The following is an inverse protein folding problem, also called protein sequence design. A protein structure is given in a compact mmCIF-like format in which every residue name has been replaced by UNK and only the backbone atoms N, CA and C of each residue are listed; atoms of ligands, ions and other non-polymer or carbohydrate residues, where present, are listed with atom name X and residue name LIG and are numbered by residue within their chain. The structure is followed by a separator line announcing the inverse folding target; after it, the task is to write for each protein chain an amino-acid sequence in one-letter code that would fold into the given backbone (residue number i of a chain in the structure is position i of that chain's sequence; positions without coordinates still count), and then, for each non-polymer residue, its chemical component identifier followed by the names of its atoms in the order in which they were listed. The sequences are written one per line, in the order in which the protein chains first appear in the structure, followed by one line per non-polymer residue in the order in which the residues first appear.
data_IF_293684459962
#
_entry.id   IF_293684459962
#
_cell.length_a   1.000
_cell.length_b   1.000
_cell.length_c   1.000
_cell.angle_alpha   90.00
_cell.angle_beta   90.00
_cell.angle_gamma   90.00
#
_symmetry.space_group_name_H-M   'P 1'
#
loop_
_entity.id
_entity.type
_entity.pdbx_description
1 polymer ?
#
# COMPACT_ATOMS: atom_id res chain seq x y z
N UNK A 1 -54.50 32.26 -30.77
CA UNK A 1 -53.13 31.56 -30.43
C UNK A 1 -52.84 31.87 -28.55
N UNK A 2 -52.93 30.51 -27.83
CA UNK A 2 -52.49 30.43 -26.77
C UNK A 2 -51.35 29.38 -26.71
N UNK A 3 -49.85 30.13 -26.59
CA UNK A 3 -48.89 28.85 -26.02
C UNK A 3 -49.13 28.75 -24.76
N UNK A 4 -48.82 27.10 -24.88
CA UNK A 4 -48.51 26.55 -23.33
C UNK A 4 -46.87 26.48 -23.11
N UNK A 5 -46.35 27.01 -22.68
CA UNK A 5 -45.03 26.43 -22.05
C UNK A 5 -45.16 25.85 -21.24
N UNK A 6 -44.61 24.89 -21.27
CA UNK A 6 -44.20 23.51 -20.56
C UNK A 6 -42.71 23.97 -20.00
N UNK A 7 -42.95 23.75 -18.20
CA UNK A 7 -41.66 23.99 -17.67
C UNK A 7 -41.42 22.90 -17.62
N UNK A 8 -40.16 22.24 -18.16
CA UNK A 8 -39.37 20.85 -17.84
C UNK A 8 -38.38 21.16 -16.42
N UNK A 9 -38.78 20.68 -15.46
CA UNK A 9 -37.73 20.91 -13.83
C UNK A 9 -36.76 19.85 -14.63
N UNK A 10 -35.52 20.01 -14.81
CA UNK A 10 -34.48 19.50 -14.79
C UNK A 10 -33.81 19.01 -13.03
N UNK A 11 -33.86 17.76 -12.61
CA UNK A 11 -33.30 17.36 -11.57
C UNK A 11 -31.82 17.06 -11.86
N UNK A 12 -31.51 18.06 -11.15
CA UNK A 12 -29.78 17.82 -11.08
C UNK A 12 -29.48 16.72 -10.05
N UNK A 13 -29.15 15.86 -10.32
CA UNK A 13 -28.38 14.93 -9.17
C UNK A 13 -26.85 15.51 -9.33
N UNK A 14 -26.38 16.38 -7.96
CA UNK A 14 -25.14 16.58 -7.35
C UNK A 14 -24.55 15.36 -7.08
N UNK A 15 -23.45 14.66 -7.77
CA UNK A 15 -22.42 13.75 -8.09
C UNK A 15 -22.02 13.90 -6.43
N UNK A 16 -21.76 13.35 -5.57
CA UNK A 16 -20.93 13.54 -4.55
C UNK A 16 -19.52 13.36 -5.27
N UNK A 17 -19.03 14.71 -4.49
CA UNK A 17 -17.18 14.82 -5.34
C UNK A 17 -16.19 14.18 -4.23
N UNK A 18 -16.09 12.83 -4.61
CA UNK A 18 -15.14 12.34 -3.62
C UNK A 18 -13.87 13.00 -3.82
N UNK A 19 -13.31 13.26 -2.45
CA UNK A 19 -11.89 13.86 -2.35
C UNK A 19 -11.07 13.19 -2.78
N UNK A 20 -10.58 13.57 -3.89
CA UNK A 20 -9.37 12.56 -4.99
C UNK A 20 -7.55 12.74 -4.00
N UNK A 21 -7.46 11.59 -3.75
CA UNK A 21 -6.31 11.71 -3.50
C UNK A 21 -4.91 12.67 -4.22
N UNK A 22 -4.40 13.27 -3.20
CA UNK A 22 -3.62 14.14 -3.99
C UNK A 22 -1.85 13.30 -3.82
N UNK A 23 -1.38 13.38 -4.90
CA UNK A 23 0.36 13.03 -4.81
C UNK A 23 0.96 14.10 -4.25
N UNK A 24 1.14 14.07 -2.87
CA UNK A 24 2.20 15.16 -2.61
C UNK A 24 2.83 14.99 -1.31
N UNK A 25 3.01 13.21 -0.74
CA UNK A 25 3.31 13.00 0.13
C UNK A 25 2.69 13.06 1.78
N UNK A 26 1.72 13.52 1.40
CA UNK A 26 0.91 13.67 2.89
C UNK A 26 -0.35 12.86 2.61
N UNK A 27 -1.03 12.41 4.08
CA UNK A 27 -2.08 11.70 4.08
C UNK A 27 -3.24 12.73 4.18
N UNK A 28 -3.76 12.01 2.81
CA UNK A 28 -4.94 12.83 2.82
C UNK A 28 -6.32 12.46 3.61
N UNK A 29 -7.25 13.44 4.16
CA UNK A 29 -8.59 12.71 4.74
C UNK A 29 -9.04 11.62 4.34
N UNK A 30 -8.86 11.50 3.01
CA UNK A 30 -9.44 10.38 2.43
C UNK A 30 -8.83 9.22 2.95
N UNK A 31 -7.57 8.81 3.18
CA UNK A 31 -7.07 7.69 3.40
C UNK A 31 -7.98 7.53 5.30
N UNK A 32 -8.69 7.95 5.61
CA UNK A 32 -8.67 7.60 6.60
C UNK A 32 -7.62 7.07 8.08
N UNK A 33 -8.02 6.23 8.79
CA UNK A 33 -7.16 5.70 9.83
C UNK A 33 -5.97 4.63 9.31
N UNK A 34 -4.44 5.08 10.28
CA UNK A 34 -3.90 4.05 9.35
C UNK A 34 -3.77 2.62 9.70
N UNK A 35 -3.60 1.91 8.54
CA UNK A 35 -3.72 0.31 8.25
C UNK A 35 -2.78 -0.26 9.20
N UNK A 36 -1.62 0.56 9.34
CA UNK A 36 -0.53 -0.35 10.35
C UNK A 36 0.56 0.83 10.75
N UNK A 37 0.61 0.87 12.23
CA UNK A 37 1.83 1.43 12.57
C UNK A 37 2.47 0.62 13.04
N UNK A 38 4.29 1.76 13.14
CA UNK A 38 5.04 1.12 13.36
C UNK A 38 5.33 1.20 14.75
N UNK A 39 6.20 -0.29 15.05
CA UNK A 39 6.27 -0.50 17.04
C UNK A 39 8.25 -0.88 16.55
N UNK A 40 8.72 -0.36 15.84
CA UNK A 40 10.41 -0.77 15.89
C UNK A 40 11.05 0.34 15.68
N UNK A 41 11.73 0.57 16.95
CA UNK A 41 12.62 2.19 16.33
C UNK A 41 13.51 1.73 15.19
N UNK A 42 14.32 3.48 14.83
CA UNK A 42 14.97 2.99 13.49
C UNK A 42 16.61 2.63 13.59
N UNK A 43 16.58 1.69 12.99
CA UNK A 43 18.09 1.46 13.42
C UNK A 43 18.56 2.03 11.77
N UNK A 44 18.44 2.32 11.15
CA UNK A 44 18.43 3.32 9.77
C UNK A 44 18.64 5.12 9.78
N UNK A 45 18.65 5.40 10.96
CA UNK A 45 18.54 7.09 11.56
C UNK A 45 17.30 7.88 11.93
N UNK A 46 17.03 8.31 12.85
CA UNK A 46 16.05 9.10 13.30
C UNK A 46 16.19 10.43 12.81
N UNK A 47 14.86 10.89 11.39
CA UNK A 47 15.34 11.91 10.76
C UNK A 47 14.64 13.42 11.58
N UNK A 48 15.63 14.38 12.16
CA UNK A 48 15.42 15.80 12.66
C UNK A 48 15.21 16.83 11.86
N UNK A 49 15.55 17.02 10.63
CA UNK A 49 15.64 18.39 9.88
C UNK A 49 14.39 18.78 9.41
N UNK A 50 13.07 18.40 9.43
CA UNK A 50 11.86 18.91 9.16
C UNK A 50 11.93 19.11 7.37
N UNK A 51 12.65 18.94 6.86
CA UNK A 51 12.61 19.34 4.98
C UNK A 51 11.97 18.48 4.36
N UNK A 52 11.66 19.34 3.59
CA UNK A 52 10.24 18.41 2.39
C UNK A 52 11.35 17.33 1.55
N UNK A 53 12.35 17.91 1.31
CA UNK A 53 13.19 17.53 -0.08
C UNK A 53 14.55 17.09 0.62
N UNK A 54 15.19 16.66 1.58
CA UNK A 54 16.22 16.35 2.72
C UNK A 54 15.85 15.66 4.04
N UNK A 55 16.24 14.16 4.02
CA UNK A 55 16.39 13.39 5.09
C UNK A 55 17.89 13.23 5.43
N UNK A 56 18.24 12.86 6.70
CA UNK A 56 19.28 12.03 7.35
C UNK A 56 19.20 11.17 7.94
N UNK A 57 18.00 10.40 7.87
CA UNK A 57 17.52 9.03 8.41
C UNK A 57 16.61 8.89 7.90
N UNK A 58 16.16 7.05 7.43
CA UNK A 58 15.22 6.45 7.40
C UNK A 58 14.64 6.22 8.30
N UNK A 59 13.21 6.38 8.29
CA UNK A 59 12.40 5.66 9.04
C UNK A 59 10.82 5.36 8.55
N UNK A 60 10.24 4.60 8.94
CA UNK A 60 8.68 3.67 8.69
C UNK A 60 7.76 4.47 10.01
N UNK A 61 6.74 4.62 9.90
CA UNK A 61 6.34 5.27 11.22
C UNK A 61 4.83 4.72 10.98
N UNK A 62 4.23 4.40 9.42
CA UNK A 62 2.83 3.77 9.39
C UNK A 62 2.52 3.73 7.98
N UNK A 63 1.42 3.10 7.57
CA UNK A 63 0.86 3.22 6.23
C UNK A 63 -0.53 3.51 6.91
N UNK A 64 -0.71 4.15 5.40
CA UNK A 64 -2.28 4.67 4.97
C UNK A 64 -2.66 4.44 3.67
N UNK A 65 -3.95 3.38 3.08
CA UNK A 65 -3.88 2.88 2.02
C UNK A 65 -5.64 3.31 1.50
N UNK A 66 -5.45 3.10 -0.12
CA UNK A 66 -7.11 3.75 -0.44
C UNK A 66 -7.06 2.93 -1.67
N UNK A 67 -8.15 1.63 -1.62
CA UNK A 67 -8.23 1.78 -3.46
C UNK A 67 -9.46 2.74 -4.01
N UNK A 68 -8.98 3.07 -5.23
CA UNK A 68 -9.89 3.90 -5.64
C UNK A 68 -9.24 3.70 -7.30
N UNK A 69 -10.68 4.27 -8.65
CA UNK A 69 -10.46 4.49 -9.70
C UNK A 69 -9.22 3.36 -10.13
N UNK A 70 -9.30 2.16 -9.86
CA UNK A 70 -8.32 1.40 -10.62
C UNK A 70 -7.06 1.33 -9.71
N UNK A 71 -6.54 2.13 -8.77
CA UNK A 71 -5.70 2.38 -7.91
C UNK A 71 -5.45 2.12 -6.81
N UNK A 72 -4.01 1.37 -6.47
CA UNK A 72 -3.47 1.27 -4.83
C UNK A 72 -2.88 2.76 -4.32
N UNK A 73 -3.94 3.75 -3.75
CA UNK A 73 -2.64 4.56 -3.21
C UNK A 73 -2.60 4.34 -1.55
N UNK A 74 -1.01 4.39 -1.35
CA UNK A 74 -0.19 4.20 -0.49
C UNK A 74 0.48 5.28 0.45
N UNK A 75 0.25 5.94 1.56
CA UNK A 75 1.06 6.70 2.00
C UNK A 75 2.12 5.70 2.72
N UNK A 76 2.82 5.99 2.69
CA UNK A 76 4.24 5.05 3.86
C UNK A 76 4.85 6.18 4.58
N UNK A 77 4.05 6.86 6.09
CA UNK A 77 4.34 7.68 6.63
C UNK A 77 6.19 7.46 7.06
N UNK A 78 6.80 8.51 7.68
CA UNK A 78 8.22 8.79 8.00
C UNK A 78 9.60 9.68 6.82
N UNK A 79 10.53 8.79 7.09
CA UNK A 79 11.31 9.15 6.04
C UNK A 79 12.33 8.66 5.38
N UNK A 80 12.42 8.98 4.20
CA UNK A 80 13.81 7.86 3.23
C UNK A 80 14.49 8.61 3.06
N UNK A 81 16.19 8.50 3.74
CA UNK A 81 17.15 8.74 3.73
C UNK A 81 17.86 9.47 2.20
N UNK A 82 18.08 10.92 2.58
CA UNK A 82 18.68 11.13 0.88
C UNK A 82 19.69 10.84 0.39
N UNK A 83 20.07 9.45 0.52
CA UNK A 83 21.53 9.11 0.34
C UNK A 83 21.24 7.69 -0.50
N UNK A 84 20.25 7.84 -1.31
CA UNK A 84 20.20 6.23 -2.52
C UNK A 84 19.81 5.26 -1.28
N UNK A 85 18.91 5.24 0.22
CA UNK A 85 18.22 3.92 0.22
C UNK A 85 16.98 3.31 0.15
N UNK A 86 16.44 2.53 -0.52
CA UNK A 86 15.68 1.77 -0.96
C UNK A 86 14.75 1.75 -0.10
N UNK A 87 13.31 2.16 -0.63
CA UNK A 87 12.42 1.80 -0.19
C UNK A 87 11.63 0.77 -0.80
N UNK A 88 11.43 -0.61 -0.45
CA UNK A 88 10.88 -1.45 -1.20
C UNK A 88 9.48 -1.49 -0.39
N UNK A 89 8.96 -2.10 -1.79
CA UNK A 89 7.25 -2.49 -1.80
C UNK A 89 6.69 -3.65 -2.51
N UNK A 90 6.46 -4.47 -1.41
CA UNK A 90 5.91 -5.60 -2.14
C UNK A 90 4.19 -5.75 -2.24
N UNK A 91 3.90 -6.10 -3.05
CA UNK A 91 2.48 -6.92 -3.41
C UNK A 91 1.82 -8.35 -3.73
N UNK A 92 1.18 -9.10 -2.55
CA UNK A 92 0.46 -9.77 -2.88
C UNK A 92 -1.23 -9.40 -3.02
N UNK A 93 -1.64 -9.92 -4.01
CA UNK A 93 -3.14 -9.48 -4.10
C UNK A 93 -3.90 -10.72 -5.78
N UNK A 94 -3.29 -11.82 -5.83
CA UNK A 94 -4.27 -12.52 -6.65
C UNK A 94 -3.29 -13.98 -5.89
N UNK A 95 -3.77 -15.14 -6.34
CA UNK A 95 -2.96 -16.26 -6.24
C UNK A 95 -1.66 -16.45 -7.19
N UNK A 96 -0.56 -17.27 -6.96
CA UNK A 96 0.72 -17.11 -7.79
C UNK A 96 1.94 -16.08 -6.91
N UNK A 97 2.82 -15.71 -8.15
CA UNK A 97 3.28 -14.78 -7.60
C UNK A 97 4.93 -15.46 -6.75
N UNK A 98 5.69 -15.09 -5.88
CA UNK A 98 6.73 -15.44 -5.11
C UNK A 98 6.62 -15.58 -3.77
N UNK A 99 6.62 -16.06 -2.71
CA UNK A 99 6.67 -16.10 -1.46
C UNK A 99 8.13 -16.15 -1.45
N UNK A 100 9.53 -16.92 -1.89
CA UNK A 100 10.91 -16.78 -1.66
C UNK A 100 10.97 -16.21 -3.14
N UNK A 101 11.47 -15.14 -3.01
CA UNK A 101 11.91 -14.00 -4.17
C UNK A 101 13.09 -14.91 -4.79
N UNK A 102 13.42 -14.70 -5.92
CA UNK A 102 14.15 -15.32 -6.81
C UNK A 102 14.94 -14.82 -7.67
N UNK A 103 16.40 -15.22 -8.14
CA UNK A 103 17.00 -14.27 -8.90
C UNK A 103 17.09 -14.14 -10.21
N UNK A 104 16.28 -14.37 -10.84
CA UNK A 104 16.04 -14.49 -12.05
C UNK A 104 15.14 -13.68 -12.74
N UNK A 105 14.41 -12.91 -11.71
CA UNK A 105 13.56 -11.50 -12.09
C UNK A 105 14.12 -10.68 -13.65
N UNK A 106 13.15 -9.92 -13.56
CA UNK A 106 13.66 -8.66 -14.66
C UNK A 106 14.92 -8.13 -13.94
N UNK A 107 15.64 -7.73 -14.77
CA UNK A 107 16.77 -6.97 -14.43
C UNK A 107 16.25 -5.08 -14.56
N UNK A 108 16.32 -5.11 -13.21
CA UNK A 108 15.75 -3.85 -12.97
C UNK A 108 16.52 -2.79 -12.04
N UNK A 109 16.74 -1.86 -12.05
CA UNK A 109 17.82 -0.94 -10.88
C UNK A 109 19.14 -1.66 -10.60
N UNK A 110 19.42 -1.58 -11.69
CA UNK A 110 21.31 -2.22 -11.45
C UNK A 110 20.39 -3.69 -10.97
N UNK A 111 19.88 -4.66 -11.73
CA UNK A 111 19.74 -5.71 -11.13
C UNK A 111 19.55 -5.98 -9.74
N UNK A 112 19.05 -4.65 -8.59
CA UNK A 112 18.47 -4.51 -7.27
C UNK A 112 17.70 -5.40 -6.98
N UNK A 113 16.52 -6.33 -7.93
CA UNK A 113 14.99 -6.76 -7.23
C UNK A 113 16.32 -8.18 -7.29
N UNK A 114 16.75 -8.82 -8.11
CA UNK A 114 17.54 -10.67 -8.21
C UNK A 114 19.10 -9.87 -7.11
N UNK A 115 19.18 -8.93 -6.57
CA UNK A 115 20.08 -8.81 -5.41
C UNK A 115 19.54 -9.67 -4.39
N UNK A 116 18.07 -9.07 -3.75
CA UNK A 116 18.04 -9.73 -2.95
C UNK A 116 16.66 -11.31 -2.98
N UNK A 117 17.07 -11.93 -4.39
CA UNK A 117 16.43 -12.83 -4.16
C UNK A 117 17.44 -14.22 -4.49
N UNK A 118 17.19 -15.29 -5.01
CA UNK A 118 17.52 -16.92 -4.60
C UNK A 118 18.69 -16.49 -6.42
N UNK A 119 20.28 -16.99 -5.65
CA UNK A 119 21.03 -17.32 -7.45
C UNK A 119 20.45 -19.20 -7.59
N UNK A 120 20.39 -18.43 -8.56
CA UNK A 120 20.16 -20.55 -9.17
C UNK A 120 21.06 -20.84 -9.97
N UNK A 121 21.81 -20.21 -10.07
CA UNK A 121 23.07 -20.57 -10.37
C UNK A 121 24.23 -21.21 -9.75
N UNK A 122 24.37 -20.78 -8.55
CA UNK A 122 25.12 -21.49 -7.32
C UNK A 122 24.02 -21.75 -6.31
N UNK A 123 23.84 -23.39 -5.79
CA UNK A 123 23.44 -24.11 -4.88
C UNK A 123 23.65 -24.33 -3.81
N UNK A 124 23.16 -23.00 -3.00
CA UNK A 124 23.81 -22.77 -1.99
C UNK A 124 22.59 -22.96 -1.00
N UNK A 125 22.80 -23.02 0.34
CA UNK A 125 21.23 -24.01 1.29
C UNK A 125 20.88 -22.53 1.05
N UNK A 126 19.03 -22.69 0.32
CA UNK A 126 18.14 -21.44 0.44
C UNK A 126 18.67 -20.15 1.08
N UNK A 127 18.98 -19.74 0.08
CA UNK A 127 18.95 -18.01 0.29
C UNK A 127 18.30 -17.56 -0.79
N UNK A 128 17.73 -15.91 -0.90
CA UNK A 128 16.78 -15.42 -1.28
C UNK A 128 15.72 -14.72 0.05
N UNK A 129 14.94 -13.19 0.11
CA UNK A 129 14.27 -12.92 0.93
C UNK A 129 13.09 -14.06 0.58
N UNK A 130 12.53 -14.39 1.89
CA UNK A 130 11.57 -15.33 2.14
C UNK A 130 10.08 -14.71 2.64
N UNK A 131 9.30 -14.03 2.42
CA UNK A 131 8.31 -13.57 2.52
C UNK A 131 7.16 -14.55 3.80
N UNK A 132 6.21 -14.08 5.06
CA UNK A 132 5.20 -14.91 6.02
C UNK A 132 4.20 -15.75 4.96
N UNK A 133 4.17 -16.79 5.60
CA UNK A 133 3.31 -17.91 5.31
C UNK A 133 2.15 -17.22 4.69
N UNK A 134 1.57 -17.66 3.22
CA UNK A 134 0.16 -16.47 2.74
C UNK A 134 1.06 -15.63 2.21
N UNK A 135 2.43 -15.08 1.85
CA UNK A 135 2.55 -13.88 1.58
C UNK A 135 2.97 -14.65 0.02
N UNK A 136 2.82 -14.52 -1.08
CA UNK A 136 3.20 -14.47 -2.30
C UNK A 136 3.05 -13.22 -3.63
N UNK A 137 4.41 -12.55 -3.64
CA UNK A 137 4.59 -11.53 -4.38
C UNK A 137 4.09 -11.60 -5.57
N UNK A 138 3.25 -10.53 -6.20
CA UNK A 138 3.18 -10.35 -7.34
C UNK A 138 3.18 -9.39 -8.68
N UNK A 139 3.90 -8.19 -7.35
CA UNK A 139 4.39 -6.91 -7.94
C UNK A 139 5.52 -6.49 -7.06
N UNK A 140 6.70 -5.58 -7.34
CA UNK A 140 7.51 -5.52 -6.47
C UNK A 140 7.70 -3.69 -7.19
N UNK A 141 7.75 -2.92 -5.90
CA UNK A 141 7.87 -1.38 -6.40
C UNK A 141 9.55 -0.56 -5.51
N UNK A 142 10.34 -0.32 -5.98
CA UNK A 142 10.95 0.77 -5.38
C UNK A 142 11.49 1.80 -5.81
N UNK A 143 11.70 2.55 -4.84
CA UNK A 143 11.91 4.18 -4.87
C UNK A 143 12.67 4.35 -3.89
N UNK A 144 13.62 5.24 -4.29
CA UNK A 144 14.74 6.04 -3.80
C UNK A 144 15.39 7.70 -3.56
N UNK A 145 15.97 8.19 -2.97
CA UNK A 145 15.69 9.67 -3.37
C UNK A 145 17.41 10.04 -2.88
N UNK A 146 17.89 10.91 -3.37
CA UNK A 146 18.86 11.88 -3.29
C UNK A 146 19.79 12.58 -3.81
N UNK A 147 20.73 13.23 -3.95
CA UNK A 147 22.21 13.16 -5.12
C UNK A 147 22.12 15.10 -4.26
N UNK A 148 23.08 15.68 -5.59
CA UNK A 148 23.37 16.78 -5.61
C UNK A 148 22.59 17.83 -5.58
N UNK A 149 21.12 17.76 -6.95
CA UNK A 149 20.21 18.01 -6.82
C UNK A 149 18.79 17.25 -6.13
N UNK A 150 18.52 17.08 -5.31
CA UNK A 150 17.32 16.21 -4.54
C UNK A 150 16.37 15.69 -5.61
N UNK A 151 16.70 14.23 -6.22
CA UNK A 151 15.87 14.03 -7.12
C UNK A 151 15.13 12.41 -6.27
N UNK A 152 14.05 11.89 -6.63
CA UNK A 152 13.10 10.73 -6.73
C UNK A 152 13.39 9.88 -7.68
N UNK A 153 13.46 8.84 -7.35
CA UNK A 153 13.41 7.64 -9.09
C UNK A 153 12.91 6.56 -8.44
N UNK A 154 12.06 5.63 -9.73
CA UNK A 154 10.86 4.86 -9.50
C UNK A 154 10.94 4.03 -10.39
N UNK A 155 11.20 2.78 -9.64
CA UNK A 155 11.17 1.17 -10.42
C UNK A 155 10.07 0.58 -10.26
N UNK A 156 9.66 -0.40 -11.03
CA UNK A 156 8.50 -1.36 -10.71
C UNK A 156 9.12 -2.60 -11.45
N UNK A 157 8.59 -3.70 -10.84
CA UNK A 157 8.56 -5.27 -11.65
C UNK A 157 7.41 -6.38 -11.35
N UNK A 158 6.63 -6.61 -12.40
CA UNK A 158 5.75 -7.77 -11.89
C UNK A 158 6.87 -9.23 -11.65
N UNK A 159 6.37 -10.21 -10.64
CA UNK A 159 6.90 -11.10 -10.09
C UNK A 159 6.18 -12.48 -10.89
N UNK A 160 6.31 -13.13 -11.42
CA UNK A 160 5.95 -14.18 -12.06
C UNK A 160 6.14 -15.65 -11.18
N UNK A 161 5.55 -16.22 -10.50
CA UNK A 161 6.01 -17.85 -10.08
C UNK A 161 7.09 -18.25 -10.72
N UNK A 162 7.45 -18.33 -11.53
CA UNK A 162 8.25 -18.65 -12.80
C UNK A 162 9.27 -18.15 -12.74
N UNK A 163 10.00 -16.60 -12.19
CA UNK A 163 10.56 -15.69 -12.33
C UNK A 163 10.52 -14.68 -14.00
N UNK A 164 11.35 -13.83 -14.10
CA UNK A 164 11.66 -13.20 -15.18
C UNK A 164 10.46 -12.24 -14.62
N UNK A 165 9.10 -11.63 -15.47
CA UNK A 165 8.48 -10.82 -15.34
C UNK A 165 8.26 -9.39 -16.26
N UNK A 166 7.74 -8.62 -16.17
CA UNK A 166 7.83 -7.18 -16.86
C UNK A 166 8.20 -5.66 -16.29
N UNK A 167 8.43 -5.05 -16.89
CA UNK A 167 8.27 -3.38 -16.00
C UNK A 167 9.63 -2.44 -16.08
N UNK A 168 10.45 -2.19 -14.95
CA UNK A 168 11.61 -1.41 -15.63
C UNK A 168 11.20 0.28 -14.66
N UNK A 169 12.35 0.82 -14.86
CA UNK A 169 12.31 2.05 -14.74
C UNK A 169 11.50 3.35 -14.87
N UNK A 170 10.96 3.90 -14.13
CA UNK A 170 9.82 4.67 -14.77
C UNK A 170 9.69 6.07 -15.43
N UNK A 171 10.98 6.87 -14.20
CA UNK A 171 11.48 7.96 -14.37
C UNK A 171 11.84 8.56 -12.86
N UNK A 172 12.02 9.97 -13.02
CA UNK A 172 12.27 10.59 -11.43
C UNK A 172 11.13 12.27 -11.17
N UNK A 173 11.43 12.24 -10.51
CA UNK A 173 10.67 13.58 -10.05
C UNK A 173 11.25 14.45 -8.53
N UNK A 174 10.64 15.22 -7.62
CA UNK A 174 11.12 15.81 -6.69
C UNK A 174 10.48 15.77 -5.36
N UNK A 175 10.35 16.81 -4.45
CA UNK A 175 9.97 16.55 -3.07
C UNK A 175 8.48 17.65 -3.14
N UNK A 176 7.69 17.08 -2.30
CA UNK A 176 6.40 18.15 -2.35
C UNK A 176 5.61 18.17 -3.39
N UNK A 177 4.43 18.44 -3.42
CA UNK A 177 3.33 18.58 -4.37
C UNK A 177 4.09 18.98 -5.25
N UNK A 178 5.30 20.04 -5.82
CA UNK A 178 5.18 20.27 -7.30
C UNK A 178 6.46 19.31 -7.44
N UNK A 179 6.77 18.75 -6.50
CA UNK A 179 8.11 17.43 -7.13
C UNK A 179 7.04 16.08 -7.28
N UNK A 180 6.25 16.09 -7.30
CA UNK A 180 5.35 14.48 -7.73
C UNK A 180 5.20 14.40 -9.07
N UNK A 181 5.28 13.15 -9.14
CA UNK A 181 4.90 12.73 -10.28
C UNK A 181 4.03 11.30 -10.52
N UNK A 182 3.37 11.69 -11.94
CA UNK A 182 2.72 10.48 -12.58
C UNK A 182 3.36 10.21 -14.01
N UNK A 183 3.22 8.68 -13.75
CA UNK A 183 3.97 8.00 -15.12
C UNK A 183 3.26 7.97 -16.07
N UNK A 184 3.68 7.80 -17.26
CA UNK A 184 2.80 7.34 -18.53
C UNK A 184 2.41 5.74 -18.15
N UNK A 185 2.31 5.19 -17.36
CA UNK A 185 2.23 3.20 -17.25
C UNK A 185 1.26 3.61 -16.39
N UNK A 186 1.09 4.96 -15.88
CA UNK A 186 0.04 5.30 -14.56
C UNK A 186 0.53 4.86 -12.96
N UNK A 187 1.97 4.31 -12.91
CA UNK A 187 2.35 4.54 -11.52
C UNK A 187 2.54 5.70 -11.34
N UNK A 188 2.62 6.65 -9.68
CA UNK A 188 3.32 7.78 -9.31
C UNK A 188 3.66 8.14 -8.01
N UNK A 189 4.34 8.89 -7.83
CA UNK A 189 4.76 9.06 -6.17
C UNK A 189 4.61 10.36 -5.80
N UNK A 190 4.64 10.90 -4.84
CA UNK A 190 4.72 12.54 -4.01
C UNK A 190 5.78 11.65 -3.03
N UNK A 191 6.37 12.20 -2.45
CA UNK A 191 7.39 12.50 -1.30
C UNK A 191 7.33 13.60 -0.28
N UNK A 192 7.25 13.74 0.63
CA UNK A 192 7.58 15.10 1.68
C UNK A 192 8.41 14.53 3.20
N UNK A 193 9.21 14.38 3.25
CA UNK A 193 10.65 13.99 4.21
C UNK A 193 10.23 15.05 4.95
N UNK A 194 9.57 15.98 5.32
CA UNK A 194 9.32 16.87 6.58
C UNK A 194 9.55 16.28 8.02
N UNK A 195 8.93 14.94 8.34
CA UNK A 195 8.61 14.08 9.45
C UNK A 195 9.85 14.46 10.80
N UNK A 196 9.60 14.62 12.01
CA UNK A 196 10.84 14.40 12.76
C UNK A 196 9.91 14.16 13.93
N UNK A 197 9.16 13.30 13.97
CA UNK A 197 8.36 12.64 14.94
C UNK A 197 8.06 11.24 14.48
N UNK A 198 7.58 10.19 15.28
CA UNK A 198 6.69 9.21 15.51
C UNK A 198 8.21 7.90 16.04
N UNK A 199 8.73 7.30 15.64
CA UNK A 199 10.19 6.14 16.65
C UNK A 199 11.46 7.17 16.11
N UNK A 200 11.80 6.47 17.50
CA UNK A 200 13.57 7.02 17.38
C UNK A 200 14.25 6.31 16.86
N UNK A 201 15.64 6.61 16.89
CA UNK A 201 16.81 6.05 16.84
C UNK A 201 17.16 4.69 18.11
N UNK A 202 17.23 3.19 17.39
CA UNK A 202 17.55 2.77 18.20
C UNK A 202 17.04 1.22 17.12
N UNK A 203 16.74 -0.07 18.59
CA UNK A 203 16.39 -1.59 18.23
C UNK A 203 15.60 -1.65 19.19
N UNK A 204 14.90 -0.34 20.26
CA UNK A 204 13.62 -1.05 21.13
C UNK A 204 12.46 -0.84 20.11
N UNK A 205 11.59 -1.40 21.18
CA UNK A 205 10.13 -0.68 20.88
C UNK A 205 9.98 0.25 21.18
N UNK A 206 9.25 0.82 19.75
CA UNK A 206 9.10 2.19 19.37
C UNK A 206 7.39 2.88 19.11
N UNK A 207 6.92 3.57 18.53
CA UNK A 207 5.48 3.66 18.14
C UNK A 207 5.62 5.26 16.97
N UNK A 208 5.10 5.17 15.79
CA UNK A 208 5.41 5.98 14.80
C UNK A 208 4.21 6.43 14.43
N UNK A 209 3.18 6.09 15.60
CA UNK A 209 1.80 6.69 15.69
C UNK A 209 1.74 8.29 15.52
N UNK A 210 0.29 8.81 14.52
CA UNK A 210 0.87 10.53 14.50
C UNK A 210 1.57 11.17 13.53
N UNK A 211 2.22 10.35 12.58
CA UNK A 211 2.76 10.57 11.36
C UNK A 211 2.09 10.86 10.08
N UNK A 212 2.10 11.64 9.28
CA UNK A 212 0.99 11.63 7.88
C UNK A 212 1.93 11.86 7.05
N UNK A 213 2.96 12.32 7.25
CA UNK A 213 3.86 13.00 6.08
C UNK A 213 4.98 11.44 6.04
N UNK A 214 5.42 11.22 4.54
CA UNK A 214 6.20 10.77 3.86
C UNK A 214 6.60 10.37 2.49
N UNK A 215 6.65 8.99 2.51
CA UNK A 215 6.58 8.60 0.77
C UNK A 215 4.98 8.18 0.42
N UNK A 216 4.44 8.68 -0.86
CA UNK A 216 3.32 8.03 -1.09
C UNK A 216 2.83 7.71 -2.78
N UNK A 217 2.65 6.47 -2.79
CA UNK A 217 2.65 5.99 -4.22
C UNK A 217 1.32 5.89 -4.45
N UNK A 218 1.38 6.37 -6.25
CA UNK A 218 0.36 5.48 -6.77
C UNK A 218 0.31 4.01 -8.25
N UNK A 219 -0.23 3.31 -7.38
CA UNK A 219 -0.24 2.04 -8.43
C UNK A 219 -1.51 1.86 -8.70
N UNK A 220 -0.83 1.54 -10.34
CA UNK A 220 -2.27 1.05 -10.92
C UNK A 220 -2.52 -0.43 -10.96
N UNK A 221 -3.78 -0.60 -10.57
CA UNK A 221 -3.81 -2.15 -10.15
C UNK A 221 -3.82 -3.46 -11.09
N UNK A 222 -4.15 -2.44 -12.59
CA UNK A 222 -3.87 -3.40 -13.74
C UNK A 222 -2.86 -3.61 -14.56
N UNK A 223 -1.44 -3.29 -13.29
CA UNK A 223 0.13 -3.64 -13.38
C UNK A 223 -0.69 -5.40 -12.82
N UNK A 224 -1.36 -5.69 -12.16
CA UNK A 224 -1.23 -6.90 -11.49
C UNK A 224 -2.12 -7.43 -12.38
N UNK A 225 -1.30 -8.57 -13.44
CA UNK A 225 -1.99 -9.53 -14.04
C UNK A 225 -3.35 -10.54 -13.61
N UNK A 226 -4.90 -10.37 -13.62
CA UNK A 226 -5.58 -10.71 -12.96
C UNK A 226 -6.59 -10.96 -11.60
N UNK A 227 -5.61 -9.53 -11.49
CA UNK A 227 -6.56 -8.88 -10.24
C UNK A 227 -7.98 -8.55 -10.52
N UNK A 228 -8.94 -8.59 -9.82
CA UNK A 228 -10.29 -8.50 -10.03
C UNK A 228 -11.25 -7.70 -8.93
N UNK A 229 -10.48 -7.05 -8.04
CA UNK A 229 -10.89 -6.97 -6.70
C UNK A 229 -10.48 -7.51 -5.38
N UNK A 230 -10.65 -7.44 -4.30
CA UNK A 230 -10.45 -8.04 -2.85
C UNK A 230 -9.53 -7.73 -2.28
N UNK A 231 -8.67 -7.94 -1.19
CA UNK A 231 -7.98 -7.69 -0.22
C UNK A 231 -6.54 -7.67 -1.04
N UNK A 232 -5.62 -7.01 -0.81
CA UNK A 232 -4.02 -7.11 -0.91
C UNK A 232 -3.47 -6.81 0.49
N UNK A 233 -2.53 -7.98 0.60
CA UNK A 233 -1.23 -7.82 1.10
C UNK A 233 -0.17 -6.72 0.55
N UNK A 234 0.63 -6.36 1.66
CA UNK A 234 1.67 -5.55 1.27
C UNK A 234 2.47 -5.77 2.36
N UNK A 235 3.84 -6.07 1.88
CA UNK A 235 5.21 -6.13 2.58
C UNK A 235 5.79 -4.36 2.51
N UNK A 236 6.02 -3.59 3.01
CA UNK A 236 6.82 -2.82 3.17
C UNK A 236 7.71 -2.72 4.06
N UNK A 237 9.24 -2.12 3.41
CA UNK A 237 10.37 -2.23 4.04
C UNK A 237 11.53 -1.19 3.45
N UNK A 238 12.90 -0.59 4.44
CA UNK A 238 13.84 -0.38 3.88
C UNK A 238 15.12 -0.68 4.07
N UNK A 239 15.85 -0.89 2.78
CA UNK A 239 16.71 -1.48 2.25
C UNK A 239 17.93 -0.52 2.18
N UNK A 240 19.21 -0.78 2.03
CA UNK A 240 20.49 -0.12 1.94
C UNK A 240 20.40 0.17 0.07
N UNK A 241 21.20 0.93 0.07
CA UNK A 241 21.53 1.36 -1.68
C UNK A 241 21.81 0.38 -2.47
N UNK A 242 22.83 -0.66 -2.16
CA UNK A 242 22.92 -2.01 -2.73
C UNK A 242 21.64 -2.83 -2.73
N UNK A 243 20.71 -2.90 -2.49
CA UNK A 243 19.28 -3.91 -1.84
C UNK A 243 20.14 -5.03 -1.38
N UNK A 244 21.17 -4.50 -0.48
CA UNK A 244 22.32 -5.33 0.49
C UNK A 244 21.98 -5.84 1.74
N UNK A 245 21.21 -4.65 2.22
CA UNK A 245 21.25 -4.15 3.79
C UNK A 245 19.81 -4.21 4.24
N UNK A 246 18.94 -4.79 4.46
CA UNK A 246 17.55 -5.04 5.23
C UNK A 246 17.53 -3.96 6.49
N UNK A 247 16.81 -3.41 6.85
CA UNK A 247 16.81 -2.72 8.02
C UNK A 247 15.89 -3.10 8.96
N UNK A 248 15.76 -2.50 10.29
CA UNK A 248 14.60 -3.01 10.72
C UNK A 248 13.34 -2.36 10.88
N UNK A 249 12.89 -1.36 9.68
CA UNK A 249 11.89 -0.74 9.44
C UNK A 249 11.03 -1.35 8.47
N UNK A 250 10.59 -2.16 8.83
CA UNK A 250 9.33 -2.91 8.30
C UNK A 250 7.68 -2.21 8.62
N UNK A 251 6.85 -2.65 7.65
CA UNK A 251 5.72 -2.11 7.96
C UNK A 251 4.63 -3.87 7.68
N UNK A 252 4.06 -4.04 8.77
CA UNK A 252 4.04 -5.30 9.46
C UNK A 252 5.10 -5.78 10.49
N UNK A 253 4.74 -5.07 11.88
CA UNK A 253 6.34 -4.65 12.08
C UNK A 253 6.51 -4.97 13.19
N UNK A 254 8.18 -5.41 13.47
CA UNK A 254 8.80 -6.70 14.15
C UNK A 254 8.94 -6.83 15.74
N UNK A 255 8.01 -5.95 16.17
CA UNK A 255 8.43 -5.65 17.81
C UNK A 255 9.15 -5.11 18.73
N UNK A 256 10.64 -4.42 17.83
CA UNK A 256 11.49 -4.25 18.15
C UNK A 256 12.81 -5.05 17.36
N UNK A 257 13.59 -4.71 18.08
CA UNK A 257 15.17 -5.38 17.37
C UNK A 257 15.91 -5.05 16.05
N UNK A 258 16.83 -4.90 16.01
CA UNK A 258 18.24 -4.35 15.23
C UNK A 258 18.12 -4.91 13.75
N UNK A 259 18.62 -4.17 12.13
CA UNK A 259 18.61 -4.44 11.33
C UNK A 259 19.14 -5.69 10.73
N UNK A 260 18.09 -6.49 9.79
CA UNK A 260 18.23 -7.31 9.94
C UNK A 260 19.32 -8.04 8.74
N UNK A 261 20.18 -7.13 8.40
CA UNK A 261 21.09 -7.29 7.29
C UNK A 261 21.02 -7.89 5.73
N UNK A 262 21.96 -9.06 5.42
CA UNK A 262 21.47 -9.32 4.58
C UNK A 262 20.14 -9.82 3.93
N UNK A 263 19.84 -9.43 3.19
CA UNK A 263 18.23 -9.71 2.79
C UNK A 263 18.38 -11.19 2.38
N UNK A 264 19.08 -11.29 1.52
CA UNK A 264 18.76 -13.22 0.97
C UNK A 264 18.67 -14.35 1.85
N UNK A 265 19.01 -13.27 3.25
CA UNK A 265 19.29 -14.42 4.68
C UNK A 265 18.25 -14.07 5.62
N UNK A 266 17.36 -13.48 4.87
CA UNK A 266 15.98 -12.78 5.66
C UNK A 266 14.75 -14.19 5.36
N UNK A 267 14.18 -14.45 6.45
CA UNK A 267 12.68 -14.99 6.62
C UNK A 267 11.99 -14.23 7.24
N UNK A 268 11.12 -13.69 6.48
CA UNK A 268 10.02 -13.12 7.46
C UNK A 268 9.11 -14.51 8.12
N UNK A 269 8.85 -15.40 7.57
CA UNK A 269 8.27 -16.58 8.82
C UNK A 269 8.75 -17.02 9.64
N UNK A 270 10.12 -16.59 9.92
CA UNK A 270 11.10 -16.66 10.99
C UNK A 270 10.96 -16.01 12.05
N UNK A 271 9.86 -14.78 11.68
CA UNK A 271 9.66 -13.88 12.80
C UNK A 271 8.32 -13.81 13.41
N UNK A 272 8.03 -13.90 14.60
CA UNK A 272 6.75 -13.53 15.00
C UNK A 272 5.82 -12.26 14.77
N UNK A 273 4.90 -13.33 14.43
CA UNK A 273 3.67 -11.85 13.63
C UNK A 273 4.05 -11.85 11.91
N UNK A 274 3.03 -11.12 10.86
CA UNK A 274 3.14 -10.60 10.09
C UNK A 274 3.92 -10.08 9.99
N UNK A 275 4.91 -9.94 8.75
CA UNK A 275 5.43 -8.46 8.35
C UNK A 275 5.09 -8.44 7.15
N UNK A 276 3.75 -8.33 7.11
CA UNK A 276 3.11 -7.72 5.97
C UNK A 276 1.41 -7.14 6.64
N UNK A 277 1.08 -5.82 5.70
CA UNK A 277 -0.08 -5.41 6.32
C UNK A 277 -1.48 -5.43 5.47
N UNK A 278 -2.69 -5.87 5.54
CA UNK A 278 -3.77 -6.04 4.88
C UNK A 278 -4.29 -4.64 4.14
N UNK A 279 -4.54 -4.09 2.82
CA UNK A 279 -5.25 -3.48 2.59
C UNK A 279 -7.11 -3.89 2.27
N UNK A 280 -7.27 -3.65 3.01
CA UNK A 280 -8.71 -4.02 2.40
C UNK A 280 -9.14 -2.99 1.09
N UNK A 281 -9.67 -3.77 0.01
CA UNK A 281 -9.95 -3.95 -1.01
C UNK A 281 -10.84 -3.03 -1.71
N UNK A 282 -11.08 -2.29 -0.93
CA UNK A 282 -12.58 -1.68 -0.69
C UNK A 282 -13.58 -2.92 -1.54
N UNK A 283 -12.73 -3.94 -1.78
CA UNK A 283 -13.94 -5.26 -2.40
C UNK A 283 -14.32 -5.66 -1.16
N UNK A 284 -13.86 -5.57 -0.18
CA UNK A 284 -15.16 -5.39 1.31
C UNK A 284 -15.89 -3.87 1.75
N UNK A 285 -16.13 -3.37 -0.06
CA UNK A 285 -17.71 -4.23 -0.32
C UNK A 285 -18.33 -4.12 -2.31
N UNK A 286 -17.77 -5.40 -2.23
CA UNK A 286 -18.15 -5.48 -3.68
C UNK A 286 -19.96 -6.08 -3.51
N UNK A 287 -19.79 -6.17 -2.47
CA UNK A 287 -21.35 -6.59 -1.81
C UNK A 287 -21.40 -5.95 0.43
N UNK A 288 -21.62 -4.80 0.02
CA UNK A 288 -21.73 -4.17 1.18
C UNK A 288 -23.36 -4.77 1.88
N UNK A 289 -23.98 -5.44 1.38
CA UNK A 289 -25.36 -5.93 1.67
C UNK A 289 -24.52 -7.63 1.82
N UNK A 290 -23.42 -7.82 1.61
CA UNK A 290 -22.51 -9.48 2.70
C UNK A 290 -22.68 -9.30 4.14
N UNK A 291 -23.47 -9.03 4.88
CA UNK A 291 -23.79 -8.50 6.02
C UNK A 291 -23.15 -10.19 6.65
N UNK A 292 -23.03 -11.58 6.59
CA UNK A 292 -22.45 -12.58 6.83
C UNK A 292 -21.33 -13.19 6.47
N UNK A 293 -20.48 -12.33 5.56
CA UNK A 293 -19.39 -12.52 4.83
C UNK A 293 -18.87 -14.18 4.05
N UNK A 294 -20.09 -14.20 3.44
CA UNK A 294 -20.65 -15.97 3.11
C UNK A 294 -20.00 -15.69 1.01
N UNK A 295 -19.58 -14.40 0.76
CA UNK A 295 -19.51 -13.98 -0.81
C UNK A 295 -20.61 -13.73 -1.86
N UNK A 296 -21.67 -13.77 -1.06
CA UNK A 296 -22.95 -13.95 -1.85
C UNK A 296 -24.10 -13.04 -0.92
N UNK A 297 -25.17 -11.80 -1.80
CA UNK A 297 -25.95 -11.41 -1.13
C UNK A 297 -27.58 -11.89 -1.49
N UNK A 298 -27.99 -12.72 -0.75
CA UNK A 298 -28.39 -13.38 -0.73
C UNK A 298 -29.76 -13.75 0.77
N UNK A 299 -30.55 -14.41 1.22
CA UNK A 299 -31.67 -14.44 2.33
C UNK A 299 -31.32 -14.62 4.12
N UNK A 300 -30.05 -15.19 3.70
CA UNK A 300 -29.13 -14.51 5.20
C UNK A 300 -28.37 -13.47 5.52
N UNK A 301 -28.39 -12.40 4.51
CA UNK A 301 -27.99 -11.17 4.55
C UNK A 301 -28.88 -9.97 4.93
N UNK A 302 -30.46 -10.93 3.49
CA UNK A 302 -31.88 -9.78 4.30
C UNK A 302 -31.76 -10.48 5.92
N UNK A 303 -31.79 -11.55 6.38
CA UNK A 303 -32.82 -11.99 7.65
C UNK A 303 -31.53 -11.33 8.92
N UNK A 304 -30.28 -11.01 8.08
CA UNK A 304 -29.31 -10.42 8.73
C UNK A 304 -29.85 -8.81 8.97
N UNK A 305 -30.29 -8.09 7.91
CA UNK A 305 -30.67 -6.72 7.96
C UNK A 305 -31.78 -6.25 8.63
N UNK A 306 -32.61 -7.44 8.42
CA UNK A 306 -33.95 -7.21 9.28
C UNK A 306 -33.84 -7.75 10.95
N UNK A 307 -32.88 -8.21 10.98
CA UNK A 307 -32.71 -8.53 12.75
C UNK A 307 -31.66 -7.22 13.60
N UNK A 308 -31.33 -6.51 12.58
CA UNK A 308 -30.58 -5.54 12.56
C UNK A 308 -31.36 -4.23 13.25
N UNK A 309 -32.61 -4.45 12.76
CA UNK A 309 -33.29 -3.25 12.40
C UNK A 309 -33.86 -1.97 13.28
N UNK A 310 -33.43 -0.61 13.14
CA UNK A 310 -32.83 0.15 13.85
C UNK A 310 -31.79 0.20 14.57
N UNK A 311 -30.71 0.14 14.36
CA UNK A 311 -29.18 -0.51 15.21
C UNK A 311 -28.35 -0.27 14.02
N UNK A 312 -27.09 -0.12 14.11
CA UNK A 312 -25.95 -0.49 13.47
C UNK A 312 -25.68 -1.90 12.62
N UNK A 313 -26.26 -2.96 12.68
CA UNK A 313 -25.83 -4.24 12.93
C UNK A 313 -25.98 -4.10 11.18
N UNK A 314 -26.86 -3.63 10.22
CA UNK A 314 -27.21 -4.01 9.12
C UNK A 314 -27.52 -2.56 8.28
N UNK A 315 -26.38 -1.40 8.93
CA UNK A 315 -26.25 -0.30 8.25
C UNK A 315 -24.84 -0.27 7.16
N UNK A 316 -25.67 -0.38 5.70
CA UNK A 316 -25.20 -0.67 4.43
C UNK A 316 -24.75 1.08 3.94
N UNK A 317 -25.44 1.67 4.37
CA UNK A 317 -24.88 2.97 3.80
C UNK A 317 -24.13 4.48 4.92
N UNK A 318 -24.18 3.47 5.97
CA UNK A 318 -22.98 4.20 7.16
C UNK A 318 -23.96 5.55 7.25
N UNK A 319 -25.19 5.26 8.03
CA UNK A 319 -26.43 6.85 8.29
C UNK A 319 -26.57 6.24 9.53
N UNK A 320 -25.72 5.42 10.23
CA UNK A 320 -25.99 4.98 11.82
C UNK A 320 -26.96 4.70 12.30
N UNK A 321 -27.68 4.00 11.61
CA UNK A 321 -29.17 3.04 11.36
C UNK A 321 -29.32 2.28 10.55
N UNK A 322 -30.06 0.78 10.40
CA UNK A 322 -30.59 0.16 9.54
C UNK A 322 -31.93 0.37 9.68
N UNK A 323 -31.91 0.90 8.33
CA UNK A 323 -33.52 1.53 7.70
C UNK A 323 -33.64 1.05 6.30
N UNK A 324 -35.21 1.17 5.88
CA UNK A 324 -35.35 1.19 4.74
C UNK A 324 -34.50 1.12 3.67
N UNK A 325 -33.50 2.21 4.18
CA UNK A 325 -32.40 2.65 2.73
C UNK A 325 -31.35 1.56 2.29
N UNK A 326 -30.92 1.03 3.53
CA UNK A 326 -30.21 -0.33 3.60
C UNK A 326 -30.37 -1.51 2.56
N UNK A 327 -32.22 -1.75 3.43
CA UNK A 327 -33.10 -2.37 2.46
C UNK A 327 -33.07 -2.31 1.05
N UNK A 328 -33.08 -1.25 0.40
CA UNK A 328 -33.13 -1.16 -1.24
C UNK A 328 -31.37 -1.18 -1.54
N UNK A 329 -30.59 -1.04 -0.91
CA UNK A 329 -29.19 -0.97 -1.22
C UNK A 329 -29.24 -2.91 -1.53
N UNK A 330 -29.51 -3.44 -0.21
CA UNK A 330 -29.44 -4.95 -0.27
C UNK A 330 -29.88 -5.48 -1.00
N UNK A 331 -31.41 -5.07 -1.70
CA UNK A 331 -31.82 -5.78 -2.58
C UNK A 331 -31.32 -5.55 -3.83
N UNK A 332 -30.79 -4.46 -4.19
CA UNK A 332 -30.54 -4.01 -5.56
C UNK A 332 -28.94 -4.43 -5.80
N UNK A 333 -28.54 -5.27 -4.68
CA UNK A 333 -26.88 -6.14 -4.69
C UNK A 333 -27.15 -7.61 -5.01
N UNK A 334 -28.35 -8.32 -5.05
CA UNK A 334 -29.17 -9.60 -4.31
C UNK A 334 -28.00 -10.44 -6.00
N UNK A 335 -27.12 -11.17 -5.13
CA UNK A 335 -26.11 -12.57 -6.07
C UNK A 335 -24.94 -12.17 -5.72
N UNK A 336 -24.33 -13.25 -6.50
CA UNK A 336 -22.64 -13.22 -6.09
C UNK A 336 -21.99 -12.16 -6.04
N UNK A 337 -21.03 -12.68 -4.93
CA UNK A 337 -19.74 -11.19 -4.65
C UNK A 337 -18.36 -12.41 -5.43
#
# INVERSE_FOLDING_TARGET
MRNTIMFAAALAIAGASHAQVTLDGVADPAYGKPVVVQNTQTGFGDANQGTIDFANGSELNGAYARIEGGFLFLLLAGNLESNYNKLEVFIDAVPGGQNQLRGDNLDVDFNGLNRMGDDLSTPKTVEGLRFDEGFEADLWVSLTCGGPTFAVFFNYATLPTEGAGTGGYQGSGGAGFAGATVFKSGFGFGLDNSNIAGVVGGSDIGSGAGVFTGVELQIPLSSIAGYKGGDLKVSAFINGQGHDFLSNQVLGPLGGGGNLGEPRSVSFADIPGDQFFVVAGGGGSSCPADLDGSGSVDASDLATLLGAWDAAGGDIDDSGNTDASDLAILLSSWGDC
#
